data_IF_733230466154
#
_entry.id   IF_733230466154
#
_cell.length_a   1.000
_cell.length_b   1.000
_cell.length_c   1.000
_cell.angle_alpha   90.00
_cell.angle_beta   90.00
_cell.angle_gamma   90.00
#
_symmetry.space_group_name_H-M   'P 1'
#
loop_
_entity.id
_entity.type
_entity.pdbx_description
1 polymer ?
#
# COMPACT_ATOMS: atom_id res chain seq x y z
N UNK A 1 12.89 44.89 -21.04
CA UNK A 1 11.57 44.25 -20.33
C UNK A 1 12.07 43.24 -18.77
N UNK A 2 11.81 43.55 -17.90
CA UNK A 2 12.29 43.46 -16.49
C UNK A 2 11.57 41.81 -17.01
N UNK A 3 12.27 40.26 -16.71
CA UNK A 3 11.63 39.19 -16.19
C UNK A 3 11.33 38.87 -15.05
N UNK A 4 9.87 39.50 -14.67
CA UNK A 4 9.50 39.38 -13.69
C UNK A 4 8.85 39.01 -13.41
N UNK A 5 9.36 36.99 -12.64
CA UNK A 5 8.35 35.67 -12.15
C UNK A 5 7.95 36.59 -10.71
N UNK A 6 6.23 36.39 -11.06
CA UNK A 6 5.69 36.81 -9.21
C UNK A 6 5.91 35.86 -8.65
N UNK A 7 6.50 36.46 -8.06
CA UNK A 7 6.32 35.70 -6.35
C UNK A 7 5.18 34.62 -6.31
N UNK A 8 4.81 33.75 -5.77
CA UNK A 8 3.83 32.78 -5.95
C UNK A 8 3.23 32.82 -4.53
N UNK A 9 4.16 33.20 -3.10
CA UNK A 9 3.52 33.92 -1.67
C UNK A 9 2.95 34.97 -1.93
N UNK A 10 3.18 36.08 -2.71
CA UNK A 10 2.48 37.62 -3.11
C UNK A 10 1.21 37.09 -3.53
N UNK A 11 1.08 36.08 -4.63
CA UNK A 11 -0.19 35.71 -5.59
C UNK A 11 -1.23 35.16 -4.29
N UNK A 12 -0.43 34.61 -3.52
CA UNK A 12 -1.47 33.98 -2.16
C UNK A 12 -2.19 34.56 -1.27
N UNK A 13 -1.65 35.82 -1.14
CA UNK A 13 -2.19 36.65 -0.02
C UNK A 13 -2.89 37.60 -0.34
N UNK A 14 -3.42 37.45 -1.94
CA UNK A 14 -4.52 37.89 -2.44
C UNK A 14 -5.76 37.10 -2.68
N UNK A 15 -5.79 35.76 -2.51
CA UNK A 15 -6.55 34.76 -3.28
C UNK A 15 -6.69 33.53 -2.40
N UNK A 16 -6.26 33.77 -0.86
CA UNK A 16 -6.15 32.76 0.26
C UNK A 16 -6.21 31.29 -0.17
N UNK A 17 -5.35 30.93 -1.29
CA UNK A 17 -4.18 29.97 -2.08
C UNK A 17 -3.29 30.36 -2.64
N UNK A 18 -2.41 29.12 -2.40
CA UNK A 18 -0.74 29.07 -2.66
C UNK A 18 -0.66 28.33 -3.91
N UNK A 19 -2.28 27.83 -4.64
CA UNK A 19 -2.42 26.54 -5.28
C UNK A 19 -1.45 25.28 -5.46
N UNK A 20 -0.64 24.82 -4.21
CA UNK A 20 0.05 24.04 -4.09
C UNK A 20 -0.13 23.02 -2.80
N UNK A 21 -0.24 21.59 -3.53
CA UNK A 21 -0.42 20.69 -2.94
C UNK A 21 0.75 19.87 -2.40
N UNK A 22 0.60 19.38 -1.34
CA UNK A 22 1.44 18.61 -1.09
C UNK A 22 1.42 16.96 -1.06
N UNK A 23 2.18 16.23 -1.49
CA UNK A 23 2.20 15.07 -1.63
C UNK A 23 3.12 13.95 -0.86
N UNK A 24 2.94 13.00 -0.12
CA UNK A 24 3.52 12.17 0.47
C UNK A 24 3.58 10.83 0.46
N UNK A 25 4.54 10.35 0.12
CA UNK A 25 4.35 8.41 -0.26
C UNK A 25 5.64 7.88 0.19
N UNK A 26 5.59 6.66 1.01
CA UNK A 26 6.41 6.49 1.78
C UNK A 26 8.03 5.61 1.19
N UNK A 27 7.79 5.57 -0.27
CA UNK A 27 8.58 4.37 -1.56
C UNK A 27 8.58 5.54 -2.84
N UNK A 28 9.33 6.62 -3.38
CA UNK A 28 8.57 6.73 -4.84
C UNK A 28 9.46 5.28 -5.75
N UNK A 29 10.07 4.22 -5.36
CA UNK A 29 10.42 3.70 -6.59
C UNK A 29 9.15 1.95 -6.17
N UNK A 30 8.36 2.46 -5.41
CA UNK A 30 7.24 1.57 -5.52
C UNK A 30 6.28 1.64 -6.71
N UNK A 31 5.77 1.13 -7.41
CA UNK A 31 5.61 1.05 -9.08
C UNK A 31 4.19 1.64 -8.41
N UNK A 32 2.78 1.06 -7.54
CA UNK A 32 1.76 1.79 -7.24
C UNK A 32 1.94 2.86 -6.51
N UNK A 33 2.77 3.05 -6.07
CA UNK A 33 2.96 4.52 -5.43
C UNK A 33 3.33 5.67 -6.38
N UNK A 34 4.23 5.06 -7.15
CA UNK A 34 4.70 5.81 -8.30
C UNK A 34 3.18 6.25 -9.33
N UNK A 35 3.10 5.39 -9.68
CA UNK A 35 1.54 5.71 -10.47
C UNK A 35 0.89 6.42 -10.01
N UNK A 36 0.42 6.16 -8.81
CA UNK A 36 -0.32 6.74 -8.17
C UNK A 36 -0.28 8.56 -7.58
N UNK A 37 1.56 8.72 -7.50
CA UNK A 37 2.15 10.28 -7.78
C UNK A 37 1.97 10.68 -9.22
N UNK A 38 2.16 9.99 -9.90
CA UNK A 38 2.31 10.79 -11.19
C UNK A 38 0.69 10.74 -12.11
N UNK A 39 -0.25 10.08 -11.89
CA UNK A 39 -1.37 10.72 -12.18
C UNK A 39 -2.02 11.80 -11.24
N UNK A 40 -1.70 11.90 -9.71
CA UNK A 40 -2.18 12.73 -8.77
C UNK A 40 -1.16 14.13 -9.93
N UNK A 41 -0.25 14.11 -9.90
CA UNK A 41 0.42 15.12 -10.84
C UNK A 41 -0.13 15.62 -12.05
N UNK A 42 -0.54 14.94 -12.50
CA UNK A 42 -1.10 15.26 -13.81
C UNK A 42 -2.26 16.47 -13.63
N UNK A 43 -2.93 15.56 -12.66
CA UNK A 43 -4.30 16.00 -12.39
C UNK A 43 -4.64 17.71 -11.75
N UNK A 44 -3.23 17.86 -10.68
CA UNK A 44 -3.18 18.60 -9.92
C UNK A 44 -2.62 19.87 -11.11
N UNK A 45 -2.18 19.15 -11.93
CA UNK A 45 -1.38 20.37 -13.29
C UNK A 45 -2.37 20.78 -13.90
N UNK A 46 -3.31 19.83 -14.09
CA UNK A 46 -4.35 20.28 -15.34
C UNK A 46 -5.00 21.17 -14.97
N UNK A 47 -5.56 21.38 -13.15
CA UNK A 47 -6.28 22.09 -12.40
C UNK A 47 -5.81 23.58 -12.26
N UNK A 48 -4.25 23.50 -12.16
CA UNK A 48 -3.71 24.63 -12.12
C UNK A 48 -2.59 24.57 -11.07
N UNK A 49 -3.06 23.92 -10.05
CA UNK A 49 -2.37 23.62 -8.95
C UNK A 49 -0.55 22.61 -9.01
N UNK A 50 0.10 23.32 -8.31
CA UNK A 50 1.48 23.01 -8.01
C UNK A 50 2.03 21.56 -7.42
N UNK A 51 2.66 21.16 -7.01
CA UNK A 51 2.92 19.45 -6.16
C UNK A 51 4.39 19.79 -5.62
N UNK A 52 4.00 19.58 -4.33
CA UNK A 52 5.37 19.42 -3.11
C UNK A 52 5.47 17.59 -3.16
N UNK A 53 6.33 16.85 -3.71
CA UNK A 53 6.39 15.43 -3.40
C UNK A 53 7.48 14.96 -2.52
N UNK A 54 7.57 14.81 -1.13
CA UNK A 54 8.41 14.32 -0.22
C UNK A 54 7.92 12.41 -0.12
N UNK A 55 9.26 11.69 -0.07
CA UNK A 55 9.23 10.39 0.41
C UNK A 55 9.71 10.46 1.47
N UNK A 56 8.74 9.39 2.18
CA UNK A 56 8.68 9.67 4.31
C UNK A 56 9.64 8.57 4.72
N UNK A 57 9.47 7.78 3.70
CA UNK A 57 9.80 5.82 4.25
C UNK A 57 8.72 5.40 5.20
N UNK A 58 8.85 4.86 6.29
CA UNK A 58 7.81 4.05 6.97
C UNK A 58 7.99 4.72 8.53
N UNK A 59 8.92 5.59 8.75
CA UNK A 59 9.25 5.16 10.14
C UNK A 59 8.21 7.05 10.72
N UNK A 60 7.69 6.37 11.79
CA UNK A 60 6.67 7.67 11.99
C UNK A 60 7.19 9.02 12.38
N UNK A 61 8.35 9.24 12.80
CA UNK A 61 9.04 10.60 13.29
C UNK A 61 9.15 10.88 11.61
N UNK A 62 9.64 10.09 11.37
CA UNK A 62 10.09 10.99 9.70
C UNK A 62 8.90 11.35 8.99
N UNK A 63 7.84 10.88 9.01
CA UNK A 63 6.58 11.18 8.39
C UNK A 63 6.13 12.37 9.06
N UNK A 64 6.37 12.78 10.43
CA UNK A 64 5.76 13.95 11.21
C UNK A 64 6.31 14.88 10.82
N UNK A 65 8.10 14.69 10.77
CA UNK A 65 9.17 15.90 10.45
C UNK A 65 8.63 16.37 8.82
N UNK A 66 8.26 15.50 7.83
CA UNK A 66 7.67 16.21 6.53
C UNK A 66 6.46 16.67 6.57
N UNK A 67 5.66 16.19 7.15
CA UNK A 67 4.23 17.22 7.71
C UNK A 67 4.68 18.30 7.97
N UNK A 68 5.11 18.34 8.89
CA UNK A 68 5.62 19.43 9.32
C UNK A 68 6.48 20.66 8.65
N UNK A 69 7.00 20.22 7.78
CA UNK A 69 7.96 20.69 6.57
C UNK A 69 7.08 21.01 5.42
N UNK A 70 5.98 20.68 5.43
CA UNK A 70 5.08 20.72 4.18
C UNK A 70 3.71 21.57 4.59
N UNK A 71 4.12 21.39 6.06
CA UNK A 71 2.72 22.68 6.38
C UNK A 71 3.70 23.99 6.45
N UNK A 72 4.72 24.18 6.70
CA UNK A 72 5.79 25.49 6.59
C UNK A 72 5.64 26.26 5.67
N UNK A 73 5.32 25.15 4.51
CA UNK A 73 5.41 25.70 2.89
C UNK A 73 3.79 26.29 2.63
N UNK A 74 2.91 26.18 3.50
CA UNK A 74 1.29 26.98 3.47
C UNK A 74 1.36 26.17 2.09
N UNK A 75 1.15 24.73 1.97
CA UNK A 75 -0.31 24.22 0.80
C UNK A 75 -1.14 24.29 1.26
N UNK A 76 -1.93 24.03 0.41
CA UNK A 76 -3.50 24.55 0.19
C UNK A 76 -4.33 23.01 0.86
N UNK A 77 -3.11 21.87 0.68
CA UNK A 77 -3.72 20.33 0.90
C UNK A 77 -2.85 19.52 1.39
N UNK A 78 -2.33 18.41 1.36
CA UNK A 78 -2.10 17.26 1.41
C UNK A 78 -2.43 15.91 1.04
N UNK A 79 -1.78 15.37 0.24
CA UNK A 79 -2.32 14.01 -0.40
C UNK A 79 -1.03 13.09 0.41
N UNK A 80 -1.52 11.92 1.22
CA UNK A 80 -0.96 11.04 2.11
C UNK A 80 -1.30 9.34 1.04
N UNK A 81 -0.41 9.40 0.35
CA UNK A 81 0.14 8.23 -0.93
C UNK A 81 -0.07 6.89 -0.21
N UNK A 82 -0.29 6.10 0.01
CA UNK A 82 -0.14 4.43 0.30
C UNK A 82 -0.62 4.56 1.82
N UNK A 83 -1.49 3.01 2.15
CA UNK A 83 -1.66 3.07 3.14
C UNK A 83 -0.80 2.60 4.66
N UNK A 84 -0.06 2.59 4.57
CA UNK A 84 1.22 2.76 5.60
C UNK A 84 1.20 4.25 6.61
N UNK A 85 0.21 5.33 6.49
CA UNK A 85 0.17 6.50 7.19
C UNK A 85 -0.86 6.68 8.34
N UNK A 86 -1.85 5.77 8.22
CA UNK A 86 -2.64 4.99 9.38
C UNK A 86 -1.95 4.01 10.22
N UNK A 87 -1.90 4.54 11.38
CA UNK A 87 -1.24 3.32 12.65
C UNK A 87 -2.98 2.49 12.91
N UNK A 88 -2.83 1.69 13.47
CA UNK A 88 -4.17 0.98 14.40
C UNK A 88 -4.55 1.65 15.16
N UNK A 89 -3.74 2.09 16.27
CA UNK A 89 -4.76 2.73 17.07
C UNK A 89 -4.63 4.55 17.18
N UNK A 90 -5.20 5.22 18.01
CA UNK A 90 -5.58 6.60 18.28
C UNK A 90 -4.23 7.37 17.97
N UNK A 91 -3.30 6.66 19.18
CA UNK A 91 -2.16 7.69 19.56
C UNK A 91 -1.27 7.94 18.41
N UNK A 92 -0.98 6.49 17.48
CA UNK A 92 -0.48 6.39 16.14
C UNK A 92 -1.11 7.67 15.38
N UNK A 93 -2.58 8.06 14.99
CA UNK A 93 -3.06 8.37 14.10
C UNK A 93 -3.49 10.46 15.00
N UNK A 94 -2.39 10.73 16.18
CA UNK A 94 -2.52 12.19 16.55
C UNK A 94 -2.04 13.07 15.31
N UNK A 95 -0.49 12.35 14.94
CA UNK A 95 -0.38 13.40 13.90
C UNK A 95 -1.54 13.71 13.02
N UNK A 96 -2.06 13.34 12.51
CA UNK A 96 -3.06 13.60 11.34
C UNK A 96 -4.49 14.46 11.74
N UNK A 97 -4.64 14.21 13.10
CA UNK A 97 -5.54 15.15 13.73
C UNK A 97 -4.82 15.99 13.54
N UNK A 98 -3.85 16.60 14.13
CA UNK A 98 -3.08 18.05 14.01
C UNK A 98 -3.07 18.33 12.85
N UNK A 99 -2.49 17.95 11.90
CA UNK A 99 -2.28 18.73 10.29
C UNK A 99 -3.95 18.95 10.25
N UNK A 100 -5.08 17.82 9.91
CA UNK A 100 -5.98 17.72 9.08
C UNK A 100 -7.02 19.62 9.98
N UNK A 101 -6.91 19.77 11.28
CA UNK A 101 -6.80 21.10 11.78
C UNK A 101 -6.37 22.34 10.95
N UNK A 102 -5.56 21.97 10.52
CA UNK A 102 -4.64 23.27 9.39
C UNK A 102 -5.25 23.29 8.36
N UNK A 103 -4.73 21.90 7.01
CA UNK A 103 -5.49 22.04 6.05
C UNK A 103 -6.05 20.70 5.45
N UNK A 104 -6.95 20.50 4.89
CA UNK A 104 -7.41 19.37 4.37
C UNK A 104 -6.39 18.12 3.75
N UNK A 105 -7.12 16.82 4.49
CA UNK A 105 -5.85 15.81 4.22
C UNK A 105 -6.70 15.03 3.19
N UNK A 106 -6.11 14.29 2.05
CA UNK A 106 -6.76 13.45 1.12
C UNK A 106 -5.75 12.53 1.85
N UNK A 107 -6.67 11.11 2.14
CA UNK A 107 -6.05 9.48 2.37
C UNK A 107 -6.51 8.71 1.00
N UNK A 108 -5.08 7.99 0.01
CA UNK A 108 -5.02 7.71 -0.63
C UNK A 108 -4.97 6.01 0.03
N UNK A 109 -5.85 4.72 -0.17
CA UNK A 109 -5.90 3.22 0.37
C UNK A 109 -5.62 3.35 2.17
N UNK A 110 -6.09 4.10 2.64
CA UNK A 110 -6.22 4.09 4.13
C UNK A 110 -7.88 5.10 4.41
N UNK A 111 -8.48 4.91 5.24
CA UNK A 111 -9.25 5.25 6.11
C UNK A 111 -9.15 6.23 7.35
N UNK A 112 -9.59 7.23 7.86
CA UNK A 112 -9.47 7.81 9.06
C UNK A 112 -10.99 8.60 9.64
N UNK A 113 -11.47 8.43 10.24
CA UNK A 113 -12.91 9.00 10.18
C UNK A 113 -12.95 10.44 11.12
N UNK A 114 -12.29 11.21 10.87
CA UNK A 114 -11.98 12.56 11.47
C UNK A 114 -12.32 13.84 10.46
N UNK A 115 -12.94 15.22 11.08
CA UNK A 115 -12.85 16.14 10.55
C UNK A 115 -12.00 16.82 9.40
N UNK A 116 -12.25 17.13 8.04
CA UNK A 116 -10.93 17.80 7.40
C UNK A 116 -10.36 16.69 6.81
N UNK A 117 -10.50 14.99 6.61
CA UNK A 117 -10.25 14.07 6.50
C UNK A 117 -10.57 13.17 5.38
N UNK A 118 -10.35 12.93 4.30
CA UNK A 118 -11.20 12.99 2.72
C UNK A 118 -10.02 11.21 3.19
N UNK A 119 -10.91 10.10 2.56
CA UNK A 119 -10.42 9.16 2.24
C UNK A 119 -10.81 8.56 0.44
N UNK A 120 -9.79 7.77 -0.57
CA UNK A 120 -10.25 7.11 -1.50
C UNK A 120 -9.59 5.36 -1.42
N UNK A 121 -10.96 4.69 -1.24
CA UNK A 121 -10.17 3.54 -1.10
C UNK A 121 -10.20 2.62 -2.17
N UNK A 122 -9.66 1.04 -2.51
CA UNK A 122 -9.72 -0.14 -2.60
C UNK A 122 -10.65 -1.21 -1.99
N UNK A 123 -11.42 -1.91 -2.68
CA UNK A 123 -11.87 -2.69 -1.64
C UNK A 123 -11.12 -3.79 -1.51
N UNK A 124 -9.94 -3.82 -0.54
CA UNK A 124 -9.12 -4.65 -0.39
C UNK A 124 -9.42 -6.14 0.59
N UNK A 125 -10.65 -6.30 0.91
CA UNK A 125 -11.25 -7.03 1.38
C UNK A 125 -11.97 -8.02 1.09
N UNK A 126 -12.68 -7.22 0.54
CA UNK A 126 -13.95 -7.94 -0.81
C UNK A 126 -12.82 -9.04 -1.84
N UNK A 127 -11.90 -7.52 -2.45
CA UNK A 127 -11.23 -8.24 -4.04
C UNK A 127 -10.14 -9.60 -3.40
N UNK A 128 -9.26 -9.42 -2.22
CA UNK A 128 -8.78 -11.14 -1.88
C UNK A 128 -10.35 -11.81 -1.28
N UNK A 129 -10.89 -12.07 -0.84
CA UNK A 129 -11.98 -13.10 -0.59
C UNK A 129 -12.46 -13.49 -1.41
N UNK A 130 -12.52 -12.61 -2.83
CA UNK A 130 -13.11 -13.38 -4.15
C UNK A 130 -11.95 -13.75 -4.45
N UNK A 131 -10.47 -13.51 -4.64
CA UNK A 131 -9.84 -13.90 -5.33
C UNK A 131 -9.06 -15.40 -4.60
N UNK A 132 -9.37 -15.24 -2.85
CA UNK A 132 -9.37 -16.78 -2.17
C UNK A 132 -9.74 -17.49 -2.54
N UNK A 133 -11.53 -17.18 -3.06
CA UNK A 133 -12.83 -18.24 -3.21
C UNK A 133 -12.59 -18.75 -4.40
N UNK A 134 -11.77 -18.12 -5.86
CA UNK A 134 -11.69 -18.43 -6.87
C UNK A 134 -10.51 -19.63 -6.93
N UNK A 135 -9.39 -19.85 -5.82
CA UNK A 135 -8.60 -20.77 -5.64
C UNK A 135 -9.15 -21.96 -5.12
N UNK A 136 -10.35 -21.60 -3.90
CA UNK A 136 -10.60 -22.87 -3.36
C UNK A 136 -12.09 -23.57 -4.03
N UNK A 137 -12.58 -23.05 -5.00
CA UNK A 137 -13.05 -23.22 -6.13
C UNK A 137 -12.71 -24.06 -7.21
N UNK A 138 -11.64 -23.74 -7.60
CA UNK A 138 -10.68 -24.71 -8.33
C UNK A 138 -10.41 -25.91 -7.87
N UNK A 139 -10.53 -26.37 -6.49
CA UNK A 139 -10.22 -27.52 -5.66
C UNK A 139 -9.00 -27.03 -4.86
N UNK A 140 -8.15 -26.08 -5.06
CA UNK A 140 -7.04 -25.74 -3.83
C UNK A 140 -7.24 -25.27 -2.78
N UNK A 141 -7.30 -26.24 -2.07
CA UNK A 141 -7.23 -26.04 -0.62
C UNK A 141 -5.96 -25.38 0.75
N UNK A 142 -4.71 -26.03 0.18
CA UNK A 142 -3.41 -26.02 0.78
C UNK A 142 -3.04 -24.58 -0.32
N UNK A 143 -3.97 -23.13 0.19
CA UNK A 143 -3.17 -22.40 0.11
C UNK A 143 -2.51 -21.42 1.02
N UNK A 144 -1.02 -21.09 0.68
CA UNK A 144 -0.10 -20.58 1.16
C UNK A 144 -0.54 -18.48 0.95
N UNK A 145 -0.40 -18.36 2.19
CA UNK A 145 -0.79 -16.53 2.23
C UNK A 145 0.29 -15.66 2.42
N UNK A 146 1.08 -15.35 1.66
CA UNK A 146 2.26 -14.80 1.81
C UNK A 146 2.25 -12.99 2.05
N UNK A 147 2.48 -12.60 3.58
CA UNK A 147 2.73 -10.97 2.99
C UNK A 147 3.51 -10.51 4.06
N UNK A 148 3.74 -9.02 3.80
CA UNK A 148 5.02 -8.55 4.78
C UNK A 148 4.54 -6.80 4.84
N UNK A 149 3.28 -6.63 5.17
CA UNK A 149 2.80 -5.33 5.77
C UNK A 149 1.40 -5.81 6.45
N UNK A 150 1.41 -5.13 7.79
CA UNK A 150 0.34 -4.97 8.53
C UNK A 150 -0.39 -3.61 8.64
N UNK A 151 -0.47 -2.70 7.20
CA UNK A 151 -1.12 -1.28 6.87
C UNK A 151 -2.19 -1.20 7.15
N UNK A 152 -3.10 -0.21 6.75
CA UNK A 152 -4.43 -0.69 6.49
C UNK A 152 -4.89 -1.61 5.92
N UNK A 153 -4.12 -1.06 4.68
CA UNK A 153 -4.85 -2.69 3.68
C UNK A 153 -4.21 -3.96 3.48
N UNK A 154 -3.05 -4.16 4.21
CA UNK A 154 -2.23 -5.44 4.73
C UNK A 154 -3.60 -6.37 5.36
N UNK A 155 -4.14 -5.28 6.60
CA UNK A 155 -5.27 -5.62 7.17
C UNK A 155 -6.21 -6.42 6.61
N UNK A 156 -7.05 -5.42 5.80
CA UNK A 156 -7.89 -5.66 5.23
C UNK A 156 -7.94 -7.58 4.05
N UNK A 157 -6.67 -6.75 3.59
CA UNK A 157 -6.20 -7.97 2.68
C UNK A 157 -6.43 -9.96 3.34
N UNK A 158 -5.63 -9.44 4.64
CA UNK A 158 -5.51 -10.74 5.22
C UNK A 158 -6.93 -11.10 5.78
N UNK A 159 -7.53 -10.16 6.25
CA UNK A 159 -9.33 -10.65 6.49
C UNK A 159 -10.03 -11.12 5.33
N UNK A 160 -9.75 -10.79 3.96
CA UNK A 160 -10.47 -11.11 3.29
C UNK A 160 -9.81 -12.71 3.06
N UNK A 161 -8.99 -13.21 2.95
CA UNK A 161 -8.01 -14.38 2.85
C UNK A 161 -8.73 -15.26 3.97
N UNK A 162 -8.80 -14.75 5.51
CA UNK A 162 -9.65 -15.78 6.21
C UNK A 162 -10.50 -16.25 6.55
N UNK A 163 -11.48 -14.70 6.20
CA UNK A 163 -13.05 -15.05 5.73
C UNK A 163 -13.14 -16.44 4.49
N UNK A 164 -12.60 -16.07 3.63
CA UNK A 164 -12.60 -16.92 2.73
C UNK A 164 -12.72 -18.47 2.87
N UNK A 165 -11.24 -18.62 3.90
CA UNK A 165 -10.86 -20.12 4.31
C UNK A 165 -11.66 -20.39 5.07
N UNK A 166 -12.55 -19.30 6.25
CA UNK A 166 -13.39 -19.82 7.19
C UNK A 166 -14.42 -20.11 6.19
N UNK A 167 -15.25 -19.54 5.42
CA UNK A 167 -16.02 -20.12 4.79
C UNK A 167 -16.31 -21.02 4.40
N UNK A 168 -15.09 -21.50 3.33
CA UNK A 168 -15.18 -22.85 2.42
C UNK A 168 -15.09 -24.04 3.60
N UNK A 169 -14.31 -23.29 5.38
CA UNK A 169 -14.23 -24.46 6.56
C UNK A 169 -12.72 -25.58 6.30
N UNK A 170 -12.06 -24.37 5.84
CA UNK A 170 -10.56 -25.12 5.14
C UNK A 170 -9.92 -25.28 6.35
N UNK A 171 -9.48 -26.41 7.22
CA UNK A 171 -8.70 -27.00 8.41
C UNK A 171 -7.82 -26.15 8.63
N UNK A 172 -6.96 -25.76 9.61
CA UNK A 172 -5.64 -25.58 10.03
C UNK A 172 -4.83 -24.37 8.98
N UNK A 173 -5.69 -23.60 8.44
CA UNK A 173 -5.41 -22.58 7.43
C UNK A 173 -4.03 -21.26 8.10
N UNK A 174 -4.35 -21.07 9.49
CA UNK A 174 -3.97 -20.14 9.92
C UNK A 174 -2.57 -20.47 10.06
N UNK A 175 -2.16 -21.47 9.91
CA UNK A 175 -0.28 -22.15 9.92
C UNK A 175 0.04 -21.77 8.40
N UNK A 176 -0.63 -21.45 7.37
CA UNK A 176 -0.35 -21.40 6.15
C UNK A 176 -0.50 -19.90 5.66
N UNK A 177 -0.25 -18.68 6.71
CA UNK A 177 -0.33 -17.23 6.68
C UNK A 177 1.37 -17.16 7.23
N UNK A 178 1.74 -16.72 6.37
CA UNK A 178 3.33 -16.30 6.99
C UNK A 178 3.58 -14.50 6.53
N UNK A 179 4.03 -13.93 7.31
CA UNK A 179 4.71 -12.90 7.09
C UNK A 179 6.09 -12.95 6.67
N UNK A 180 6.38 -11.95 5.11
CA UNK A 180 7.97 -12.50 5.15
C UNK A 180 8.86 -11.19 5.79
N UNK A 181 9.34 -11.08 6.22
CA UNK A 181 10.38 -9.66 7.06
C UNK A 181 11.07 -9.47 5.78
N UNK A 182 11.85 -10.22 4.86
CA UNK A 182 12.59 -9.85 3.66
C UNK A 182 11.98 -8.42 3.43
N UNK A 183 12.98 -7.90 2.09
CA UNK A 183 12.84 -6.96 1.10
C UNK A 183 11.96 -7.85 0.30
N UNK A 184 10.51 -7.54 -0.37
CA UNK A 184 9.73 -8.11 -0.93
C UNK A 184 10.60 -8.22 -2.91
N UNK A 185 10.96 -6.58 -3.17
CA UNK A 185 11.61 -6.60 -4.07
C UNK A 185 12.73 -7.35 -4.41
N UNK A 186 13.45 -7.79 -3.39
CA UNK A 186 14.45 -9.17 -3.54
C UNK A 186 13.61 -10.58 -3.83
N UNK A 187 12.97 -10.87 -5.08
CA UNK A 187 11.99 -11.99 -5.37
C UNK A 187 13.00 -13.07 -4.93
N UNK A 188 14.45 -13.42 -5.41
CA UNK A 188 14.95 -13.94 -5.50
C UNK A 188 15.39 -15.10 -4.44
N UNK A 189 15.24 -14.03 -2.89
CA UNK A 189 15.57 -13.94 -1.75
C UNK A 189 13.80 -14.69 -1.05
N UNK A 190 12.42 -14.30 -1.73
CA UNK A 190 11.44 -14.94 -1.25
C UNK A 190 11.59 -16.23 -2.05
N UNK A 191 12.08 -16.50 -3.12
CA UNK A 191 12.23 -17.86 -3.58
C UNK A 191 13.13 -19.01 -2.62
N UNK A 192 13.88 -18.26 -2.42
CA UNK A 192 14.58 -19.12 -1.05
C UNK A 192 13.82 -19.47 -0.29
N UNK A 193 13.15 -18.21 0.37
CA UNK A 193 12.35 -18.62 1.83
C UNK A 193 11.33 -19.66 1.70
N UNK A 194 10.72 -19.34 0.19
CA UNK A 194 9.82 -20.95 -0.32
C UNK A 194 10.43 -22.27 -0.29
N UNK A 195 11.51 -22.10 -0.82
CA UNK A 195 12.57 -23.72 -0.92
C UNK A 195 12.55 -24.30 0.70
N UNK A 196 12.93 -22.83 1.68
CA UNK A 196 13.21 -23.80 2.62
C UNK A 196 12.04 -23.86 3.41
N UNK A 197 10.56 -23.43 3.39
CA UNK A 197 9.43 -23.93 4.07
C UNK A 197 8.85 -25.64 3.37
N UNK A 198 9.43 -25.46 1.94
CA UNK A 198 9.44 -27.09 1.02
C UNK A 198 10.08 -27.92 2.34
N UNK A 199 11.34 -27.60 2.13
CA UNK A 199 12.21 -28.36 3.03
C UNK A 199 11.79 -29.08 3.78
N UNK A 200 10.76 -28.29 5.06
CA UNK A 200 9.95 -28.31 6.60
C UNK A 200 8.77 -28.75 6.35
N UNK A 201 8.90 -29.56 5.15
CA UNK A 201 7.52 -30.39 4.98
C UNK A 201 6.25 -29.58 4.89
N UNK A 202 6.24 -28.19 5.13
CA UNK A 202 4.95 -27.52 4.47
C UNK A 202 4.97 -27.86 3.04
N UNK A 203 3.62 -28.04 2.26
CA UNK A 203 3.07 -28.73 1.39
C UNK A 203 1.98 -27.62 0.71
N UNK A 204 2.07 -26.69 -0.35
CA UNK A 204 1.00 -25.94 -0.82
C UNK A 204 0.98 -26.26 -2.43
N UNK A 205 -0.08 -25.98 -2.85
CA UNK A 205 -0.41 -26.07 -4.41
C UNK A 205 -1.14 -24.51 -4.79
N UNK A 206 -1.23 -23.95 -3.33
CA UNK A 206 -1.68 -22.48 -4.16
C UNK A 206 -0.89 -21.24 -3.09
N UNK A 207 -0.34 -20.10 -4.14
CA UNK A 207 0.30 -18.85 -3.62
C UNK A 207 -0.72 -17.85 -3.33
N UNK A 208 -1.05 -17.41 -2.68
CA UNK A 208 -1.95 -15.73 -2.78
C UNK A 208 -0.67 -14.71 -2.13
N UNK A 209 -0.63 -13.65 -2.94
CA UNK A 209 0.42 -12.97 -2.33
C UNK A 209 0.02 -11.72 -1.92
N UNK A 210 0.17 -11.05 -1.13
CA UNK A 210 -0.19 -9.43 -0.88
C UNK A 210 0.45 -8.57 -1.66
N UNK A 211 0.87 -8.58 -2.47
CA UNK A 211 1.56 -7.84 -3.49
C UNK A 211 2.21 -8.81 -4.36
N UNK A 212 2.66 -8.10 -5.78
CA UNK A 212 2.75 -8.88 -6.70
C UNK A 212 4.60 -8.91 -6.98
N UNK A 213 5.11 -8.55 -6.07
CA UNK A 213 6.60 -9.21 -5.76
C UNK A 213 6.70 -10.25 -5.12
N UNK A 214 6.17 -10.84 -3.92
CA UNK A 214 5.51 -11.90 -3.28
C UNK A 214 5.29 -12.76 -4.47
N UNK A 215 4.65 -12.61 -5.64
CA UNK A 215 3.84 -13.16 -6.16
C UNK A 215 4.72 -13.66 -6.75
N UNK A 216 5.72 -12.96 -7.99
CA UNK A 216 7.28 -13.07 -8.81
C UNK A 216 8.05 -13.71 -7.76
N UNK A 217 8.16 -13.77 -6.45
CA UNK A 217 9.13 -14.90 -5.78
C UNK A 217 8.72 -16.25 -5.84
N UNK A 218 7.69 -16.26 -5.93
CA UNK A 218 6.60 -17.92 -5.56
C UNK A 218 6.72 -18.36 -7.16
N UNK A 219 6.78 -17.46 -8.06
CA UNK A 219 6.80 -18.15 -9.40
C UNK A 219 8.74 -18.35 -9.78
N UNK A 220 8.75 -17.91 -9.26
CA UNK A 220 10.64 -17.78 -9.30
C UNK A 220 10.72 -19.45 -8.62
N UNK A 221 10.19 -19.22 -7.53
CA UNK A 221 10.34 -20.59 -6.88
C UNK A 221 9.94 -22.04 -7.63
N UNK A 222 8.89 -21.50 -8.10
CA UNK A 222 8.24 -22.71 -8.79
C UNK A 222 8.94 -23.19 -9.94
N UNK A 223 9.13 -21.98 -10.76
CA UNK A 223 10.56 -22.69 -11.67
C UNK A 223 11.82 -23.21 -11.60
N UNK A 224 12.15 -23.11 -10.56
CA UNK A 224 13.37 -23.52 -9.47
C UNK A 224 13.16 -25.10 -9.67
N UNK A 225 12.26 -24.94 -8.74
CA UNK A 225 11.36 -26.57 -8.59
C UNK A 225 10.92 -27.56 -9.83
N UNK A 226 10.83 -27.05 -11.21
CA UNK A 226 10.46 -27.48 -12.34
C UNK A 226 9.04 -27.46 -11.66
N UNK A 227 8.57 -26.50 -11.36
CA UNK A 227 6.74 -26.70 -10.99
C UNK A 227 6.11 -26.16 -12.62
N UNK A 228 5.25 -26.44 -13.14
CA UNK A 228 4.51 -25.85 -13.78
C UNK A 228 3.05 -25.01 -13.08
N UNK A 229 3.14 -23.27 -13.62
CA UNK A 229 2.61 -22.79 -13.53
C UNK A 229 1.32 -22.14 -14.38
N UNK A 230 -0.21 -22.37 -14.02
CA UNK A 230 -0.51 -22.91 -12.82
C UNK A 230 -1.19 -24.16 -12.16
N UNK A 231 -0.46 -24.86 -13.28
CA UNK A 231 -1.16 -26.58 -12.81
C UNK A 231 -0.74 -27.30 -12.19
N UNK A 232 0.45 -26.76 -10.83
CA UNK A 232 1.10 -27.79 -9.95
C UNK A 232 1.41 -26.45 -9.03
N UNK A 233 1.51 -25.41 -8.77
CA UNK A 233 1.23 -24.36 -8.42
C UNK A 233 0.50 -23.36 -8.82
N UNK A 234 -0.46 -22.86 -8.70
CA UNK A 234 -1.53 -21.64 -8.64
C UNK A 234 -0.65 -20.46 -8.23
N UNK A 235 -0.32 -19.53 -8.43
CA UNK A 235 -0.07 -18.38 -7.57
C UNK A 235 -0.98 -16.80 -8.34
N UNK A 236 -1.43 -16.08 -7.16
CA UNK A 236 -2.08 -14.91 -7.06
C UNK A 236 -1.37 -14.14 -6.73
N UNK A 237 -0.85 -12.96 -7.64
CA UNK A 237 -0.36 -11.48 -6.72
C UNK A 237 -1.69 -10.60 -6.58
N UNK A 238 -1.07 -9.41 -5.43
CA UNK A 238 -2.19 -8.38 -5.74
C UNK A 238 -1.47 -6.76 -5.79
N UNK A 239 -2.30 -6.00 -6.71
CA UNK A 239 -1.56 -4.60 -6.91
C UNK A 239 -2.81 -3.44 -7.68
#
# INVERSE_FOLDING_TARGET
>A
KYDYTPNAFARGMGLHSVQTIGILCADSSDLFLAKAVYYLEQELQSNGYESLLCCTGYNLDIKKNYLNLILSKKVDGIILVGSNFIGTNEEENQYIKDVSAQVPIMLLNASFDYPNVYSTLCDDYTSMFEATVSMLDAGIEDILYLYNSNSYSGVKKLGGFRAAMEAHSVPDYEKRILFYEGDPQQMDDVANYLECLSKKKLSFHGVIASEDPLAIGAMKYARRQGLCVPEDLSVIGYN
#
